data_IF_210180667857
#
_entry.id   IF_210180667857
#
_cell.length_a   1.000
_cell.length_b   1.000
_cell.length_c   1.000
_cell.angle_alpha   90.00
_cell.angle_beta   90.00
_cell.angle_gamma   90.00
#
_symmetry.space_group_name_H-M   'P 1'
#
loop_
_entity.id
_entity.type
_entity.pdbx_description
1 polymer ?
#
# COMPACT_ATOMS: atom_id res chain seq x y z
N UNK A 1 -1.40 -20.73 -32.19
CA UNK A 1 -0.88 -19.39 -31.49
C UNK A 1 -1.43 -19.13 -30.81
N UNK A 2 -0.20 -19.64 -29.59
CA UNK A 2 -0.51 -19.16 -28.21
C UNK A 2 -0.46 -17.71 -27.97
N UNK A 3 -1.15 -16.47 -28.03
CA UNK A 3 -0.82 -15.42 -27.67
C UNK A 3 -0.92 -15.38 -25.94
N UNK A 4 1.12 -15.65 -25.66
CA UNK A 4 1.33 -15.65 -24.32
C UNK A 4 -0.27 -13.90 -23.63
N UNK A 5 -0.91 -14.08 -23.36
CA UNK A 5 -1.98 -12.44 -22.96
C UNK A 5 -1.28 -12.12 -21.87
N UNK A 6 -0.44 -11.23 -22.01
CA UNK A 6 0.95 -10.62 -20.97
C UNK A 6 -0.97 -10.08 -19.46
N UNK A 7 -0.73 -10.48 -18.44
CA UNK A 7 -1.62 -9.87 -17.14
C UNK A 7 -0.93 -8.41 -17.11
N UNK A 8 -2.11 -7.88 -17.10
CA UNK A 8 -1.89 -6.47 -16.39
C UNK A 8 -2.16 -6.35 -15.12
N UNK A 9 -1.24 -6.00 -14.10
CA UNK A 9 -1.82 -5.58 -13.04
C UNK A 9 -1.60 -4.21 -12.84
N UNK A 10 -2.65 -3.47 -11.98
CA UNK A 10 -2.64 -1.96 -11.64
C UNK A 10 -3.36 -1.91 -10.16
N UNK A 11 -2.57 -0.98 -9.38
CA UNK A 11 -3.29 -0.88 -8.00
C UNK A 11 -3.67 0.47 -7.97
N UNK A 12 -4.89 0.88 -6.98
CA UNK A 12 -5.75 1.97 -6.89
C UNK A 12 -5.57 2.19 -5.84
N UNK A 13 -5.38 3.22 -5.06
CA UNK A 13 -4.75 4.53 -5.70
C UNK A 13 -3.30 4.14 -6.21
N UNK A 14 -2.66 4.42 -7.15
CA UNK A 14 -1.07 4.61 -7.52
C UNK A 14 -0.19 5.16 -6.54
N UNK A 15 -0.80 6.21 -6.00
CA UNK A 15 -0.32 6.92 -5.05
C UNK A 15 -0.76 7.53 -4.00
N UNK A 16 -0.58 6.81 -2.55
CA UNK A 16 -1.61 7.14 -1.33
C UNK A 16 -0.46 8.65 -0.31
N UNK A 17 -1.52 8.90 0.23
CA UNK A 17 -1.22 10.25 1.48
C UNK A 17 -1.27 9.66 2.89
N UNK A 18 -0.61 9.65 3.94
CA UNK A 18 -0.64 9.11 4.98
C UNK A 18 -0.32 10.57 6.01
N UNK A 19 -1.19 11.54 6.79
CA UNK A 19 -0.84 11.91 7.68
C UNK A 19 -0.95 11.63 9.19
N UNK A 20 0.49 11.97 10.02
CA UNK A 20 0.78 11.71 10.96
C UNK A 20 0.23 12.08 12.13
N UNK A 21 -0.68 13.63 11.96
CA UNK A 21 -1.72 14.46 12.61
C UNK A 21 -2.40 13.24 13.17
N UNK A 22 -2.46 13.33 14.28
CA UNK A 22 -3.86 11.99 14.98
C UNK A 22 -4.96 12.55 15.06
N UNK A 23 -4.89 13.85 14.99
CA UNK A 23 -6.56 14.49 14.64
C UNK A 23 -7.01 15.11 13.54
N UNK A 24 -5.79 14.60 12.77
CA UNK A 24 -6.53 15.20 11.05
C UNK A 24 -7.42 13.97 10.56
N UNK A 25 -8.10 14.33 9.72
CA UNK A 25 -8.35 13.03 8.69
C UNK A 25 -7.61 12.29 7.62
N UNK A 26 -6.40 12.45 7.71
CA UNK A 26 -5.54 11.91 7.25
C UNK A 26 -4.76 10.55 7.55
N UNK A 27 -5.13 10.54 9.17
CA UNK A 27 -4.58 9.44 10.32
C UNK A 27 -5.84 8.37 10.17
N UNK A 28 -5.39 7.67 9.15
CA UNK A 28 -6.59 6.44 8.51
C UNK A 28 -5.60 5.79 8.21
N UNK A 29 -5.83 4.11 8.06
CA UNK A 29 -5.44 3.24 7.12
C UNK A 29 -5.69 3.49 5.61
N UNK A 30 -4.09 2.82 4.96
CA UNK A 30 -4.36 3.11 3.36
C UNK A 30 -4.66 2.16 2.82
N UNK A 31 -5.57 2.43 2.46
CA UNK A 31 -6.31 0.97 1.11
C UNK A 31 -5.73 0.98 0.29
N UNK A 32 -4.58 0.11 0.02
CA UNK A 32 -4.55 -0.25 -1.98
C UNK A 32 -5.28 -1.60 -2.68
N UNK A 33 -6.14 -1.30 -3.63
CA UNK A 33 -6.90 -2.21 -4.54
C UNK A 33 -5.95 -2.38 -5.06
N UNK A 34 -5.49 -3.80 -5.57
CA UNK A 34 -4.88 -4.55 -6.91
C UNK A 34 -5.88 -5.34 -7.30
N UNK A 35 -6.04 -4.60 -8.78
CA UNK A 35 -6.74 -5.33 -9.71
C UNK A 35 -5.78 -5.70 -10.95
N UNK A 36 -6.68 -6.99 -11.68
CA UNK A 36 -5.58 -7.53 -12.76
C UNK A 36 -7.22 -7.76 -13.82
N UNK A 37 -6.22 -7.24 -15.09
CA UNK A 37 -7.24 -7.09 -16.17
C UNK A 37 -8.02 -8.86 -16.58
N UNK A 38 -7.10 -9.57 -15.96
CA UNK A 38 -7.93 -11.18 -16.12
C UNK A 38 -7.29 -11.98 -14.90
N UNK A 39 -7.94 -13.47 -14.77
CA UNK A 39 -7.49 -14.31 -13.88
C UNK A 39 -7.79 -13.66 -12.30
N UNK A 40 -7.30 -15.26 -11.48
CA UNK A 40 -7.60 -14.49 -10.16
C UNK A 40 -6.04 -13.58 -9.44
N UNK A 41 -6.27 -13.03 -8.12
CA UNK A 41 -5.28 -12.39 -7.99
C UNK A 41 -5.30 -12.62 -6.57
N UNK A 42 -3.83 -13.44 -6.02
CA UNK A 42 -3.59 -13.92 -4.58
C UNK A 42 -2.53 -13.02 -4.42
N UNK A 43 -2.81 -12.05 -2.98
CA UNK A 43 -1.03 -11.35 -2.34
C UNK A 43 -0.84 -11.91 -2.06
N UNK A 44 0.51 -12.53 -2.09
CA UNK A 44 1.17 -13.66 -1.22
C UNK A 44 1.96 -12.67 0.07
N UNK A 45 2.74 -11.23 -0.64
CA UNK A 45 3.52 -10.74 0.40
C UNK A 45 3.80 -8.97 -0.01
N UNK A 46 3.89 -8.07 0.98
CA UNK A 46 4.11 -6.73 0.50
C UNK A 46 5.56 -6.23 1.51
N UNK A 47 5.50 -5.24 0.69
CA UNK A 47 6.84 -4.87 1.33
C UNK A 47 7.12 -3.65 0.79
N UNK A 48 7.63 -2.94 1.78
CA UNK A 48 7.98 -1.68 1.88
C UNK A 48 9.71 -1.38 1.58
N UNK A 49 9.77 -0.88 0.15
CA UNK A 49 11.06 -1.12 -0.53
C UNK A 49 11.57 -2.46 -0.04
N UNK A 50 12.55 -2.36 0.46
CA UNK A 50 13.48 -3.96 0.76
C UNK A 50 12.96 -4.23 2.26
N UNK A 51 12.22 -3.92 2.97
CA UNK A 51 11.53 -4.32 4.43
C UNK A 51 10.22 -5.37 3.50
N UNK A 52 10.68 -6.12 4.07
CA UNK A 52 9.04 -7.45 4.23
C UNK A 52 8.56 -6.92 5.54
N UNK A 53 7.38 -6.64 4.95
CA UNK A 53 5.73 -6.26 6.30
C UNK A 53 5.17 -7.45 7.11
N UNK A 54 5.07 -7.21 8.08
CA UNK A 54 4.50 -8.59 8.77
C UNK A 54 2.48 -8.31 8.33
N UNK A 55 2.38 -9.55 8.08
CA UNK A 55 0.51 -9.73 7.79
C UNK A 55 0.10 -9.43 8.91
N UNK A 56 -1.42 -9.13 9.43
CA UNK A 56 -1.46 -9.17 10.40
C UNK A 56 -1.31 -7.99 11.33
N UNK A 57 -0.15 -7.59 11.27
CA UNK A 57 0.28 -6.69 11.90
C UNK A 57 0.50 -5.21 11.26
N UNK A 58 1.38 -5.63 10.17
CA UNK A 58 1.68 -4.09 9.69
C UNK A 58 0.55 -3.91 8.55
N UNK A 59 0.16 -4.79 7.78
CA UNK A 59 -0.93 -4.86 7.14
C UNK A 59 -2.15 -5.79 6.72
N UNK A 60 -3.56 -5.95 6.20
CA UNK A 60 -4.45 -6.59 5.82
C UNK A 60 -4.23 -6.94 4.81
N UNK A 61 -5.04 -8.03 4.12
CA UNK A 61 -5.32 -8.42 3.41
C UNK A 61 -6.96 -8.61 2.90
N UNK A 62 -7.87 -8.33 2.27
CA UNK A 62 -8.63 -9.02 2.02
C UNK A 62 -9.50 -8.31 0.34
N UNK A 63 -10.18 -9.08 0.05
CA UNK A 63 -10.73 -9.30 -1.40
C UNK A 63 -9.73 -8.35 -2.43
N UNK A 64 -8.72 -8.49 -2.67
CA UNK A 64 -7.35 -8.00 -2.73
C UNK A 64 -7.09 -6.72 -3.14
N UNK A 65 -7.54 -6.67 -1.76
CA UNK A 65 -7.08 -4.95 -1.18
C UNK A 65 -6.06 -5.39 0.43
N UNK A 66 -5.14 -4.31 -0.30
CA UNK A 66 -4.27 -4.54 0.61
C UNK A 66 -4.24 -3.38 1.68
N UNK A 67 -4.62 -3.64 2.87
CA UNK A 67 -4.79 -2.33 4.05
C UNK A 67 -3.34 -2.57 4.88
N UNK A 68 -2.79 -0.83 4.80
CA UNK A 68 -1.59 -0.65 5.33
C UNK A 68 -2.55 -0.10 6.87
N UNK A 69 -1.96 -0.25 7.65
CA UNK A 69 -2.35 -0.34 9.37
C UNK A 69 -1.81 1.31 9.38
N UNK A 70 -2.72 2.14 10.47
CA UNK A 70 -2.35 2.99 10.79
C UNK A 70 -1.23 3.48 11.68
N UNK A 71 -1.18 2.03 12.39
CA UNK A 71 0.02 1.48 13.62
C UNK A 71 0.90 1.37 13.21
N UNK A 72 1.16 1.09 11.76
CA UNK A 72 2.51 0.79 10.66
C UNK A 72 2.79 1.85 10.43
N UNK A 73 2.05 2.85 9.59
CA UNK A 73 2.14 4.15 9.02
C UNK A 73 2.85 5.19 10.06
N UNK A 74 2.12 5.32 11.00
CA UNK A 74 2.83 6.15 11.78
C UNK A 74 3.80 5.83 12.88
N UNK A 75 4.60 5.06 12.74
CA UNK A 75 5.90 4.54 12.64
C UNK A 75 6.84 4.69 11.87
N UNK A 76 6.50 4.86 10.16
CA UNK A 76 7.35 5.92 9.38
C UNK A 76 7.65 7.24 9.84
N UNK A 77 8.87 7.94 8.89
CA UNK A 77 9.12 9.51 8.87
C UNK A 77 8.45 10.36 8.48
N UNK A 78 8.12 10.97 8.45
CA UNK A 78 7.24 12.37 7.97
C UNK A 78 8.57 13.00 6.79
N UNK A 79 7.48 13.60 5.81
CA UNK A 79 8.05 14.05 4.23
C UNK A 79 9.29 12.82 3.94
N UNK A 80 8.86 11.40 4.23
CA UNK A 80 9.32 10.34 3.09
C UNK A 80 8.07 9.60 2.20
N UNK A 81 8.69 9.16 0.53
CA UNK A 81 8.37 8.82 -0.11
C UNK A 81 8.44 6.89 0.18
N UNK A 82 7.73 6.27 0.52
CA UNK A 82 7.37 4.64 0.57
C UNK A 82 6.95 3.92 -0.13
N UNK A 83 7.89 3.11 -1.10
CA UNK A 83 7.17 2.58 -1.93
C UNK A 83 6.88 1.00 -1.73
N UNK A 84 5.40 1.02 -1.29
CA UNK A 84 5.08 -0.39 -1.22
C UNK A 84 4.68 -1.30 -2.55
N UNK A 85 5.98 -2.90 -2.45
CA UNK A 85 5.75 -3.52 -2.96
C UNK A 85 4.87 -4.56 -2.92
N UNK A 86 3.83 -4.70 -3.58
CA UNK A 86 2.64 -6.00 -3.27
C UNK A 86 2.75 -7.35 -3.75
N UNK A 87 3.70 -8.03 -3.94
CA UNK A 87 3.75 -9.35 -4.20
C UNK A 87 2.69 -10.04 -4.81
N UNK A 88 1.99 -10.59 -5.92
CA UNK A 88 0.64 -11.57 -6.52
C UNK A 88 1.70 -12.85 -6.91
N UNK A 89 0.44 -13.61 -7.33
CA UNK A 89 0.38 -14.93 -8.10
C UNK A 89 0.22 -14.46 -9.53
N UNK A 90 -0.04 -13.45 -9.91
CA UNK A 90 0.04 -12.74 -11.26
C UNK A 90 1.26 -11.92 -11.67
N UNK A 91 2.01 -11.62 -10.59
CA UNK A 91 3.42 -10.60 -10.89
C UNK A 91 3.06 -9.46 -9.49
N UNK A 92 4.13 -8.47 -9.70
CA UNK A 92 3.96 -7.46 -8.55
C UNK A 92 3.87 -5.99 -9.03
N UNK A 93 2.92 -5.61 -7.90
CA UNK A 93 2.47 -4.16 -8.61
C UNK A 93 3.14 -2.97 -7.28
N UNK A 94 3.28 -2.04 -7.58
CA UNK A 94 3.99 -0.94 -6.91
C UNK A 94 3.14 0.38 -6.70
N UNK A 95 2.93 0.96 -5.09
CA UNK A 95 1.98 1.70 -4.85
C UNK A 95 3.42 2.79 -3.63
N UNK A 96 3.20 4.12 -4.24
CA UNK A 96 3.89 5.32 -3.68
C UNK A 96 3.18 5.70 -2.37
N UNK A 97 3.83 5.82 -1.06
CA UNK A 97 3.01 6.16 0.33
C UNK A 97 3.76 7.46 0.83
N UNK A 98 3.58 8.51 0.33
CA UNK A 98 3.50 9.62 0.99
C UNK A 98 3.70 9.99 2.24
N UNK A 99 4.35 10.08 3.25
CA UNK A 99 3.81 10.34 4.84
C UNK A 99 4.27 12.09 5.23
N UNK A 100 2.93 12.75 5.67
CA UNK A 100 3.14 14.09 5.79
C UNK A 100 2.38 13.92 6.70
N UNK A 101 3.24 15.61 7.84
CA UNK A 101 2.63 15.80 8.96
C UNK A 101 2.32 17.17 9.26
N UNK A 102 0.68 16.93 9.64
CA UNK A 102 -0.22 18.27 9.10
C UNK A 102 -0.42 18.85 10.42
N UNK A 103 0.03 18.41 11.66
CA UNK A 103 0.20 18.32 13.48
C UNK A 103 0.42 20.17 13.07
N UNK A 104 -0.84 20.82 13.54
CA UNK A 104 -0.67 22.37 13.86
C UNK A 104 -0.37 22.33 15.08
N UNK A 105 1.55 22.72 15.08
CA UNK A 105 1.87 23.18 16.44
C UNK A 105 1.34 24.54 16.56
N UNK A 106 -0.16 24.26 17.37
CA UNK A 106 -0.58 25.40 18.16
C UNK A 106 0.50 25.95 19.49
N UNK A 107 1.23 26.73 19.17
CA UNK A 107 2.05 26.98 20.31
C UNK A 107 1.66 27.53 21.51
#
# INVERSE_FOLDING_TARGET
MCVTKKIRLTVSPETATFDLNPEGDGYADVVLTVAANEGSITVTDVYNGEDKLTKDTNYTVADNKVTLKTAYLATLTEDEEYSIIIETNQGDVVAAVTVVDTTTEEG
#
